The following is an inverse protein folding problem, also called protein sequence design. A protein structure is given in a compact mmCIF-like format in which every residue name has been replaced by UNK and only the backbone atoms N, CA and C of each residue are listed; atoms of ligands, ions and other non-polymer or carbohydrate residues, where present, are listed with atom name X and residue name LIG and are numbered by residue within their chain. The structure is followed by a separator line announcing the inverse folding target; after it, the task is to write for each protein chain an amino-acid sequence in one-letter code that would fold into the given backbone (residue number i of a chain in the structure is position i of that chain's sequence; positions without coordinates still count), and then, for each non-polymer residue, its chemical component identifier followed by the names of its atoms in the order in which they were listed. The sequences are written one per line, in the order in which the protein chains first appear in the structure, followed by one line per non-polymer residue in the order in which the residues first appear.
data_IF_134977609656
#
_entry.id   IF_134977609656
#
_cell.length_a   1.000
_cell.length_b   1.000
_cell.length_c   1.000
_cell.angle_alpha   90.00
_cell.angle_beta   90.00
_cell.angle_gamma   90.00
#
_symmetry.space_group_name_H-M   'P 1'
#
loop_
_entity.id
_entity.type
_entity.pdbx_description
1 polymer ?
#
# COMPACT_ATOMS: atom_id res chain seq x y z
N UNK A 1 27.08 -15.36 -30.81
CA UNK A 1 25.65 -15.06 -30.26
C UNK A 1 25.45 -14.54 -29.16
N UNK A 2 24.94 -13.42 -28.67
CA UNK A 2 25.13 -12.63 -27.46
C UNK A 2 24.03 -12.90 -26.80
N UNK A 3 24.40 -13.90 -25.73
CA UNK A 3 22.99 -13.62 -25.04
C UNK A 3 22.77 -12.47 -23.92
N UNK A 4 21.56 -12.27 -24.42
CA UNK A 4 20.59 -10.74 -23.83
C UNK A 4 20.80 -10.84 -22.25
N UNK A 5 21.26 -10.59 -21.55
CA UNK A 5 20.62 -10.56 -19.71
C UNK A 5 19.39 -9.35 -20.34
N UNK A 6 18.73 -9.65 -19.78
CA UNK A 6 16.95 -9.97 -19.43
C UNK A 6 17.37 -8.92 -17.98
N UNK A 7 17.36 -7.11 -18.27
CA UNK A 7 17.60 -6.61 -16.96
C UNK A 7 16.15 -6.97 -16.29
N UNK A 8 16.33 -7.19 -14.80
CA UNK A 8 15.05 -7.41 -13.94
C UNK A 8 14.15 -6.23 -14.28
N UNK A 9 12.73 -6.41 -14.93
CA UNK A 9 11.46 -5.83 -14.71
C UNK A 9 11.47 -4.67 -13.73
N UNK A 10 12.19 -3.47 -13.55
CA UNK A 10 12.27 -2.72 -12.23
C UNK A 10 11.36 -1.84 -12.04
N UNK A 11 10.05 -1.69 -13.18
CA UNK A 11 8.48 -1.19 -13.04
C UNK A 11 8.30 -2.18 -11.76
N UNK A 12 8.23 -3.08 -11.29
CA UNK A 12 7.24 -3.86 -10.58
C UNK A 12 7.77 -3.94 -9.28
N UNK A 13 8.91 -3.48 -9.14
CA UNK A 13 9.30 -3.59 -7.20
C UNK A 13 9.16 -2.13 -7.06
N UNK A 14 8.69 -2.21 -5.70
CA UNK A 14 8.41 -1.17 -4.57
C UNK A 14 9.23 -1.04 -4.10
N UNK A 15 10.54 -0.29 -3.65
CA UNK A 15 12.09 -0.65 -3.06
C UNK A 15 11.84 0.97 -1.71
N UNK A 16 11.48 0.56 -0.23
CA UNK A 16 11.42 1.34 0.58
C UNK A 16 12.93 1.25 1.15
N UNK A 17 13.51 2.26 1.17
CA UNK A 17 15.20 1.87 2.10
C UNK A 17 15.22 1.18 3.00
N UNK A 18 16.25 1.11 3.66
CA UNK A 18 16.27 1.04 5.36
C UNK A 18 16.13 2.06 6.25
N UNK A 19 15.96 2.20 7.61
CA UNK A 19 15.97 3.13 8.66
C UNK A 19 16.29 2.22 9.77
N UNK A 20 17.73 3.31 10.43
CA UNK A 20 18.04 2.41 11.38
C UNK A 20 17.61 1.50 11.61
N UNK A 21 17.15 0.67 12.29
CA UNK A 21 17.14 -0.62 12.93
C UNK A 21 15.98 -1.48 12.08
N UNK A 22 15.83 -0.72 11.11
CA UNK A 22 14.29 -1.54 10.51
C UNK A 22 14.97 -1.66 8.40
N UNK A 23 15.24 -3.66 8.23
CA UNK A 23 15.34 -3.46 6.99
C UNK A 23 14.47 -3.17 5.57
N UNK A 24 15.47 -2.98 4.86
CA UNK A 24 15.14 -2.32 3.34
C UNK A 24 13.50 -3.41 2.91
N UNK A 25 12.67 -2.42 2.62
CA UNK A 25 11.00 -3.20 2.36
C UNK A 25 10.93 -3.27 0.94
N UNK A 26 10.90 -4.69 0.65
CA UNK A 26 10.84 -4.85 -1.11
C UNK A 26 9.61 -5.33 -1.59
N UNK A 27 8.94 -4.99 -1.92
CA UNK A 27 7.25 -5.09 -2.27
C UNK A 27 7.31 -5.20 -3.91
N UNK A 28 6.70 -6.72 -4.11
CA UNK A 28 6.73 -7.24 -5.46
C UNK A 28 4.84 -6.54 -5.95
N UNK A 29 5.13 -5.34 -6.72
CA UNK A 29 3.42 -4.97 -7.33
C UNK A 29 2.85 -5.43 -8.26
N UNK A 30 3.74 -6.45 -9.24
CA UNK A 30 3.34 -6.87 -10.08
C UNK A 30 1.84 -7.24 -10.74
N UNK A 31 1.30 -8.09 -9.53
CA UNK A 31 -0.10 -8.61 -9.22
C UNK A 31 -1.45 -7.55 -9.16
N UNK A 32 -0.80 -6.54 -8.29
CA UNK A 32 -1.74 -5.32 -8.48
C UNK A 32 -1.65 -4.33 -9.02
N UNK A 33 -1.08 -4.17 -9.67
CA UNK A 33 -0.76 -3.46 -10.77
C UNK A 33 -1.89 -4.09 -11.96
N UNK A 34 -1.41 -5.00 -12.35
CA UNK A 34 -2.87 -6.09 -12.87
C UNK A 34 -4.11 -5.77 -12.60
N UNK A 35 -4.05 -6.61 -11.73
CA UNK A 35 -5.48 -6.02 -11.08
C UNK A 35 -6.06 -4.70 -11.17
N UNK A 36 -5.44 -3.80 -10.84
CA UNK A 36 -5.90 -2.30 -11.39
C UNK A 36 -5.54 -1.82 -12.33
N UNK A 37 -5.24 -2.52 -13.24
CA UNK A 37 -5.40 -2.35 -15.39
C UNK A 37 -6.67 -3.34 -15.26
N UNK A 38 -7.10 -4.05 -15.11
CA UNK A 38 -8.21 -5.03 -14.59
C UNK A 38 -9.19 -4.78 -14.19
N UNK A 39 -9.46 -3.28 -13.53
CA UNK A 39 -10.34 -2.85 -13.42
C UNK A 39 -11.79 -2.81 -14.31
N UNK A 40 -11.66 -2.31 -15.17
CA UNK A 40 -12.16 -1.85 -16.43
C UNK A 40 -13.09 -2.89 -16.71
N UNK A 41 -12.55 -4.25 -16.55
CA UNK A 41 -12.86 -5.48 -17.36
C UNK A 41 -14.29 -5.73 -16.16
N UNK A 42 -13.96 -5.27 -14.84
CA UNK A 42 -14.84 -5.94 -13.70
C UNK A 42 -16.33 -5.84 -14.51
N UNK A 43 -16.32 -4.13 -15.42
CA UNK A 43 -17.32 -3.56 -15.70
C UNK A 43 -18.35 -4.29 -15.90
N UNK A 44 -18.00 -5.40 -16.98
CA UNK A 44 -18.03 -6.11 -18.15
C UNK A 44 -17.98 -7.51 -17.91
N UNK A 45 -18.20 -8.08 -16.48
CA UNK A 45 -17.90 -9.46 -16.22
C UNK A 45 -18.80 -10.49 -16.71
N UNK A 46 -18.28 -11.62 -17.35
CA UNK A 46 -19.18 -12.65 -17.63
C UNK A 46 -18.75 -14.30 -16.94
N UNK A 47 -19.82 -14.93 -17.23
CA UNK A 47 -19.65 -15.96 -17.10
C UNK A 47 -18.46 -16.77 -16.82
N UNK A 48 -17.72 -16.71 -18.08
CA UNK A 48 -16.35 -17.03 -18.60
C UNK A 48 -15.65 -16.37 -18.42
N UNK A 49 -15.55 -15.53 -18.22
CA UNK A 49 -14.50 -14.45 -17.72
C UNK A 49 -14.19 -14.15 -16.01
N UNK A 50 -15.35 -14.62 -15.19
CA UNK A 50 -15.51 -13.94 -13.88
C UNK A 50 -14.32 -15.41 -12.84
N UNK A 51 -14.31 -16.38 -13.67
CA UNK A 51 -12.61 -17.56 -12.47
C UNK A 51 -11.91 -16.35 -12.39
N UNK A 52 -11.44 -16.43 -13.93
CA UNK A 52 -9.97 -15.30 -14.30
C UNK A 52 -10.02 -13.92 -12.95
N UNK A 53 -11.18 -13.24 -13.64
CA UNK A 53 -11.13 -12.12 -12.90
C UNK A 53 -11.13 -12.01 -11.43
N UNK A 54 -11.83 -13.13 -10.78
CA UNK A 54 -11.91 -13.74 -9.16
C UNK A 54 -10.45 -13.70 -8.83
N UNK A 55 -9.86 -14.39 -9.67
CA UNK A 55 -8.44 -15.35 -9.35
C UNK A 55 -7.29 -14.05 -8.93
N UNK A 56 -7.75 -13.02 -10.09
CA UNK A 56 -6.82 -12.17 -10.41
C UNK A 56 -6.73 -11.07 -9.13
N UNK A 57 -7.92 -10.68 -8.59
CA UNK A 57 -8.41 -9.69 -7.49
C UNK A 57 -7.84 -10.09 -6.34
N UNK A 58 -8.20 -11.84 -6.05
CA UNK A 58 -7.64 -12.43 -5.19
C UNK A 58 -6.03 -12.51 -5.04
N UNK A 59 -5.52 -12.50 -5.82
CA UNK A 59 -3.76 -13.14 -5.80
C UNK A 59 -3.40 -11.12 -5.54
N UNK A 60 -3.74 -9.99 -5.93
CA UNK A 60 -3.70 -8.59 -5.70
C UNK A 60 -4.39 -8.42 -4.23
N UNK A 61 -5.27 -8.80 -3.99
CA UNK A 61 -5.84 -9.09 -2.34
C UNK A 61 -4.73 -9.83 -1.07
N UNK A 62 -4.26 -10.79 -1.59
CA UNK A 62 -3.11 -11.18 -0.37
C UNK A 62 -1.72 -10.74 -0.33
N UNK A 63 -1.32 -10.23 -2.04
CA UNK A 63 -0.31 -9.32 -2.03
C UNK A 63 -0.35 -8.32 -1.37
N UNK A 64 -1.31 -7.76 -1.22
CA UNK A 64 -1.21 -6.17 -0.77
C UNK A 64 -1.53 -6.65 1.03
N UNK A 65 -2.71 -7.40 1.69
CA UNK A 65 -2.19 -7.68 2.90
C UNK A 65 -1.03 -8.29 3.69
N UNK A 66 -0.05 -9.03 2.47
CA UNK A 66 1.67 -9.41 3.22
C UNK A 66 2.18 -7.74 3.04
N UNK A 67 2.19 -7.09 1.99
CA UNK A 67 2.76 -6.23 2.04
C UNK A 67 2.24 -4.70 3.60
N UNK A 68 0.98 -4.83 3.69
CA UNK A 68 0.39 -4.23 5.11
C UNK A 68 0.87 -5.08 6.18
N UNK A 69 1.18 -5.93 6.37
CA UNK A 69 1.94 -7.14 7.32
C UNK A 69 3.14 -6.52 7.28
N UNK A 70 3.79 -6.23 6.52
CA UNK A 70 5.47 -5.99 6.08
C UNK A 70 5.60 -4.65 6.41
N UNK A 71 4.64 -3.71 6.58
CA UNK A 71 4.70 -2.50 6.59
C UNK A 71 4.50 -2.24 8.13
N UNK A 72 3.17 -2.83 8.65
CA UNK A 72 3.20 -2.83 9.94
C UNK A 72 4.24 -3.59 10.83
N UNK A 73 5.50 -4.23 10.87
CA UNK A 73 6.44 -4.87 11.29
C UNK A 73 7.15 -3.51 10.95
N UNK A 74 7.71 -2.58 9.87
CA UNK A 74 8.36 -1.39 9.78
C UNK A 74 7.84 -0.04 10.26
N UNK A 75 6.85 0.04 10.86
CA UNK A 75 6.12 1.15 11.53
C UNK A 75 6.51 0.97 12.94
N UNK A 76 6.09 -0.43 13.59
CA UNK A 76 6.68 -0.97 14.96
C UNK A 76 8.52 -0.44 15.18
N UNK A 77 9.14 -1.02 14.16
CA UNK A 77 10.44 -0.46 14.30
C UNK A 77 11.17 0.73 14.49
N UNK A 78 10.21 1.93 13.45
CA UNK A 78 10.75 3.15 13.04
C UNK A 78 9.99 4.19 14.64
N UNK A 79 8.86 3.75 15.09
CA UNK A 79 8.79 3.92 16.41
C UNK A 79 9.17 3.90 17.37
N UNK A 80 10.34 2.50 17.42
CA UNK A 80 11.27 2.17 18.50
C UNK A 80 12.44 3.23 18.39
N UNK A 81 12.63 3.34 16.81
CA UNK A 81 13.51 3.85 16.55
C UNK A 81 13.76 5.32 16.60
N UNK A 82 12.23 6.16 16.79
CA UNK A 82 12.30 7.08 17.11
C UNK A 82 11.87 7.92 18.81
N UNK A 83 11.72 6.59 19.49
CA UNK A 83 11.66 6.88 21.21
C UNK A 83 13.05 6.28 21.14
N UNK A 84 13.65 5.74 20.48
CA UNK A 84 15.21 5.50 20.80
C UNK A 84 16.56 7.05 20.70
N UNK A 85 15.93 7.90 19.34
CA UNK A 85 16.75 9.00 19.26
C UNK A 85 16.61 10.09 20.04
N UNK A 86 14.32 9.74 20.68
CA UNK A 86 14.35 11.15 21.66
C UNK A 86 15.31 10.96 22.95
N UNK A 87 15.35 9.37 23.48
CA UNK A 87 16.07 9.23 24.59
C UNK A 87 16.96 9.61 24.82
N UNK A 88 17.76 9.64 23.04
CA UNK A 88 19.51 10.17 23.24
C UNK A 88 19.22 11.58 23.21
N UNK A 89 18.53 12.38 22.71
CA UNK A 89 18.57 13.90 22.50
C UNK A 89 18.13 14.33 24.38
N UNK A 90 16.87 13.70 24.87
CA UNK A 90 16.69 14.36 26.51
C UNK A 90 17.74 13.84 27.35
N UNK A 91 17.94 12.96 27.23
CA UNK A 91 19.77 12.06 28.48
C UNK A 91 21.18 12.88 27.99
N UNK A 92 20.93 13.17 26.69
CA UNK A 92 22.52 13.77 26.20
C UNK A 92 22.32 15.20 26.39
N UNK A 93 21.96 15.50 24.73
CA UNK A 93 22.05 16.91 24.69
C UNK A 93 20.89 18.17 25.39
N UNK A 94 20.23 18.03 25.79
CA UNK A 94 19.58 18.39 26.85
C UNK A 94 19.35 18.51 28.01
N UNK A 95 20.03 17.67 28.39
CA UNK A 95 20.23 17.28 29.86
C UNK A 95 21.38 18.16 29.97
N UNK A 96 22.88 18.13 29.39
CA UNK A 96 23.79 19.14 29.06
C UNK A 96 23.65 20.98 29.10
N UNK A 97 22.52 21.00 27.63
CA UNK A 97 22.03 22.34 28.08
C UNK A 97 21.15 23.00 28.54
N UNK A 98 20.68 22.07 29.81
CA UNK A 98 19.70 22.59 31.36
C UNK A 98 20.74 22.43 32.60
N UNK A 99 21.86 21.70 32.33
CA UNK A 99 22.97 21.94 33.46
C UNK A 99 23.01 22.97 34.59
N UNK A 100 23.06 24.06 33.59
CA UNK A 100 23.84 25.24 33.88
C UNK A 100 21.88 26.50 34.31
N UNK A 101 21.13 25.89 33.90
CA UNK A 101 19.96 26.88 33.89
C UNK A 101 19.46 26.78 34.95
N UNK A 102 18.54 27.60 35.59
CA UNK A 102 17.69 27.43 36.33
C UNK A 102 16.16 26.54 36.35
N UNK A 103 15.71 25.61 36.94
CA UNK A 103 14.36 24.49 36.78
C UNK A 103 13.42 25.27 36.11
N UNK A 104 13.16 26.65 36.06
CA UNK A 104 11.99 27.26 35.66
C UNK A 104 12.38 27.26 33.76
N UNK A 105 13.34 27.09 33.14
CA UNK A 105 13.48 26.86 31.84
C UNK A 105 12.89 25.29 31.18
N UNK A 106 13.30 24.45 31.88
CA UNK A 106 12.94 23.05 31.61
C UNK A 106 11.12 23.26 31.83
N UNK A 107 10.53 23.86 30.26
CA UNK A 107 9.31 23.36 29.72
C UNK A 107 9.31 22.86 28.94
N UNK A 108 8.11 22.15 28.74
CA UNK A 108 7.77 20.74 27.73
C UNK A 108 8.29 21.58 26.32
N UNK A 109 7.47 23.34 25.63
CA UNK A 109 7.64 23.19 24.56
C UNK A 109 9.67 23.80 24.30
N UNK A 110 10.34 23.89 25.67
CA UNK A 110 11.71 23.95 25.49
C UNK A 110 12.31 22.65 25.00
N UNK A 111 11.91 21.63 25.37
CA UNK A 111 11.85 20.12 25.51
C UNK A 111 11.55 19.70 23.98
N UNK A 112 10.48 19.80 23.41
CA UNK A 112 10.19 19.90 22.12
C UNK A 112 10.91 20.30 21.13
N UNK A 113 10.89 21.56 21.45
CA UNK A 113 11.98 22.70 20.40
C UNK A 113 13.22 22.00 20.29
N UNK A 114 13.74 21.22 21.51
CA UNK A 114 15.24 20.64 21.42
C UNK A 114 15.00 19.32 20.44
N UNK A 115 14.15 18.34 20.80
CA UNK A 115 13.81 17.40 20.00
C UNK A 115 13.51 17.71 18.45
N UNK A 116 12.50 18.52 17.82
CA UNK A 116 12.28 18.96 16.47
C UNK A 116 13.71 19.27 15.50
N UNK A 117 14.78 20.34 16.59
CA UNK A 117 16.28 20.70 16.13
C UNK A 117 16.69 19.12 15.67
N UNK A 118 16.36 18.20 16.47
CA UNK A 118 17.61 17.43 16.44
C UNK A 118 17.39 16.21 15.00
N UNK A 119 18.57 15.88 13.96
CA UNK A 119 18.08 15.39 12.49
C UNK A 119 17.90 14.09 12.90
N UNK A 120 18.25 13.23 13.81
CA UNK A 120 17.45 12.36 13.72
C UNK A 120 15.81 11.75 14.15
N UNK A 121 15.61 12.30 15.30
CA UNK A 121 14.61 12.88 15.43
C UNK A 121 13.71 13.18 14.26
N UNK A 122 13.84 14.45 13.97
CA UNK A 122 12.98 14.87 12.73
C UNK A 122 13.09 13.58 11.44
N UNK A 123 14.19 13.15 11.36
CA UNK A 123 14.17 12.01 9.99
C UNK A 123 13.42 10.45 10.57
N UNK A 124 13.25 10.03 11.59
CA UNK A 124 12.23 9.31 12.38
C UNK A 124 10.96 9.42 12.24
N UNK A 125 10.62 10.75 12.51
CA UNK A 125 9.14 11.44 12.59
C UNK A 125 8.81 11.53 11.06
N UNK A 126 9.60 11.66 9.99
CA UNK A 126 9.09 11.33 8.55
C UNK A 126 9.24 10.55 8.23
N UNK A 127 10.14 8.93 8.56
CA UNK A 127 9.84 8.04 8.19
C UNK A 127 8.74 7.48 8.45
N UNK A 128 7.98 7.70 9.95
CA UNK A 128 7.03 7.16 10.52
C UNK A 128 5.47 7.65 9.41
N UNK A 129 5.61 8.75 9.58
CA UNK A 129 4.59 9.22 8.44
C UNK A 129 4.31 9.18 7.10
N UNK A 130 5.57 9.15 6.12
CA UNK A 130 5.55 7.63 5.22
C UNK A 130 5.06 6.47 5.42
N UNK A 131 5.81 5.72 5.78
CA UNK A 131 5.17 4.47 6.53
C UNK A 131 3.76 4.76 6.76
N UNK A 132 3.67 5.47 7.29
CA UNK A 132 1.80 5.18 7.38
C UNK A 132 0.94 6.15 6.36
N UNK A 133 1.34 7.13 5.43
CA UNK A 133 0.86 7.35 4.10
C UNK A 133 1.04 5.75 3.30
N UNK A 134 1.59 5.10 3.38
CA UNK A 134 2.17 4.06 2.44
C UNK A 134 1.03 2.88 3.12
N UNK A 135 0.57 2.56 4.41
CA UNK A 135 0.00 1.86 4.96
C UNK A 135 -1.52 2.18 4.53
N UNK A 136 -1.78 3.07 4.81
CA UNK A 136 -3.11 3.72 4.40
C UNK A 136 -3.58 3.58 2.54
N UNK A 137 -2.59 3.98 2.12
CA UNK A 137 -2.97 3.64 0.30
C UNK A 137 -2.74 2.34 0.32
N UNK A 138 -2.28 1.24 0.31
CA UNK A 138 -2.07 -0.46 0.74
C UNK A 138 -3.90 -0.53 1.56
N UNK A 139 -3.79 -0.19 2.44
CA UNK A 139 -5.69 -0.47 2.89
C UNK A 139 -6.29 0.08 1.98
N UNK A 140 -6.76 1.26 1.62
CA UNK A 140 -7.17 2.02 0.27
C UNK A 140 -7.48 0.64 -1.09
N UNK A 141 -6.51 0.37 -1.75
CA UNK A 141 -6.27 -0.47 -2.20
C UNK A 141 -6.84 -2.10 -2.05
N UNK A 142 -6.71 -2.63 -0.46
CA UNK A 142 -7.14 -3.54 -0.47
C UNK A 142 -8.96 -3.38 -0.21
N UNK A 143 -9.52 -2.22 0.02
CA UNK A 143 -10.86 -2.29 0.16
C UNK A 143 -11.54 -2.32 -1.54
N UNK A 144 -10.83 -1.72 -2.39
CA UNK A 144 -11.13 -1.76 -4.01
C UNK A 144 -11.27 -3.02 -4.35
N UNK A 145 -9.97 -4.29 -3.88
CA UNK A 145 -10.27 -5.45 -4.11
C UNK A 145 -11.29 -6.39 -3.43
N UNK A 146 -11.90 -6.22 -2.67
CA UNK A 146 -12.78 -6.14 -1.82
C UNK A 146 -14.32 -6.25 -2.51
N UNK A 147 -14.38 -4.66 -2.85
CA UNK A 147 -15.55 -4.12 -3.30
C UNK A 147 -15.55 -4.75 -4.82
N UNK A 148 -14.60 -4.77 -5.80
CA UNK A 148 -15.14 -5.67 -6.98
C UNK A 148 -15.29 -6.84 -7.18
N UNK A 149 -14.69 -8.10 -5.86
CA UNK A 149 -15.08 -9.09 -5.92
C UNK A 149 -16.34 -9.08 -5.45
N UNK A 150 -17.25 -8.24 -4.42
CA UNK A 150 -17.96 -8.68 -4.00
C UNK A 150 -19.40 -8.31 -5.13
N UNK A 151 -18.73 -7.32 -6.03
CA UNK A 151 -19.66 -6.66 -6.99
C UNK A 151 -19.36 -7.28 -8.07
N UNK A 152 -18.67 -8.30 -8.53
CA UNK A 152 -18.51 -9.01 -9.57
C UNK A 152 -19.49 -10.15 -9.50
N UNK A 153 -19.08 -10.71 -7.95
CA UNK A 153 -20.40 -11.86 -7.30
C UNK A 153 -21.85 -11.48 -7.39
N UNK A 154 -21.84 -10.21 -6.82
CA UNK A 154 -23.60 -9.76 -7.53
C UNK A 154 -24.38 -10.14 -8.45
N UNK A 155 -23.40 -9.39 -9.88
CA UNK A 155 -23.47 -9.25 -11.12
C UNK A 155 -23.69 -10.89 -12.00
N UNK A 156 -23.14 -11.42 -11.31
CA UNK A 156 -23.06 -13.28 -11.86
C UNK A 156 -24.49 -13.85 -11.38
N UNK A 157 -24.47 -13.81 -9.82
CA UNK A 157 -25.85 -14.44 -9.25
C UNK A 157 -27.10 -13.50 -9.93
N UNK A 158 -27.19 -12.24 -10.26
CA UNK A 158 -28.12 -11.50 -11.08
C UNK A 158 -28.19 -12.60 -12.61
N UNK A 159 -27.11 -13.04 -13.59
CA UNK A 159 -26.93 -13.31 -14.50
C UNK A 159 -27.79 -14.89 -14.33
N UNK A 160 -26.93 -15.62 -13.78
CA UNK A 160 -27.52 -16.73 -13.13
C UNK A 160 -28.92 -16.89 -13.27
N UNK A 161 -29.00 -16.04 -12.29
CA UNK A 161 -30.79 -15.84 -12.11
C UNK A 161 -31.87 -15.66 -12.97
N UNK A 162 -31.17 -14.72 -13.88
CA UNK A 162 -32.15 -14.06 -14.94
C UNK A 162 -32.34 -15.05 -15.87
N UNK A 163 -31.74 -16.05 -15.84
CA UNK A 163 -32.37 -17.33 -16.89
C UNK A 163 -31.64 -16.46 -18.11
N UNK A 164 -30.96 -15.62 -18.57
CA UNK A 164 -30.46 -15.16 -19.80
C UNK A 164 -29.26 -15.76 -20.48
N UNK A 165 -30.05 -16.67 -21.09
CA UNK A 165 -28.67 -17.20 -22.34
C UNK A 165 -27.76 -16.35 -22.99
N UNK A 166 -26.65 -16.59 -23.00
CA UNK A 166 -25.32 -16.06 -24.13
C UNK A 166 -25.93 -15.80 -24.67
N UNK A 167 -26.92 -15.25 -25.56
CA UNK A 167 -27.58 -14.51 -27.29
C UNK A 167 -28.09 -13.24 -26.69
N UNK A 168 -28.27 -12.84 -25.70
CA UNK A 168 -28.64 -11.24 -25.23
C UNK A 168 -27.19 -10.80 -24.88
N UNK A 169 -25.94 -11.43 -24.86
CA UNK A 169 -24.64 -9.91 -24.17
C UNK A 169 -24.45 -9.98 -25.85
N UNK A 170 -24.33 -10.19 -26.92
CA UNK A 170 -23.99 -10.37 -28.15
C UNK A 170 -25.20 -9.55 -29.10
N UNK A 171 -26.05 -8.01 -28.68
CA UNK A 171 -26.64 -7.51 -29.61
C UNK A 171 -25.33 -6.95 -30.68
N UNK A 172 -24.99 -7.25 -31.47
CA UNK A 172 -24.51 -7.26 -32.79
C UNK A 172 -25.77 -6.39 -33.44
N UNK A 173 -24.87 -4.89 -33.64
CA UNK A 173 -26.05 -4.08 -34.03
C UNK A 173 -25.00 -4.20 -35.52
N UNK A 174 -26.33 -4.83 -35.82
CA UNK A 174 -26.51 -5.30 -37.94
C UNK A 174 -27.02 -6.38 -38.31
N UNK A 175 -28.44 -5.99 -38.85
CA UNK A 175 -29.25 -6.35 -39.84
C UNK A 175 -30.09 -5.76 -39.85
N UNK A 176 -30.51 -4.80 -40.12
CA UNK A 176 -31.62 -4.18 -41.07
C UNK A 176 -32.40 -5.07 -42.26
N UNK A 177 -32.89 -6.46 -42.28
CA UNK A 177 -33.69 -6.97 -43.54
C UNK A 177 -35.18 -6.25 -43.50
N UNK A 178 -34.99 -5.44 -44.27
CA UNK A 178 -36.85 -4.66 -44.61
C UNK A 178 -36.86 -5.84 -45.46
N UNK A 179 -38.17 -6.25 -45.89
CA UNK A 179 -38.54 -6.64 -46.80
C UNK A 179 -39.31 -5.43 -47.91
#
# INVERSE_FOLDING_TARGET
MSDQNGAPDSTSLMVLPAFGKAPALKMEMKNIRTAETRLIEAKTVNPFTYSDLEHTFNEAYRDLKKHVASIGYALAMAQKSLEDAKADVILGSYAEAMKDKPKSHDTLDMRNAYLTRDAAYSAALERLAQLKALESNMDGKIKVMENVCRYMRKQMDLILRSGMSNADYYITHGLNKKP
#
